data_IF_114052598849
#
_entry.id   IF_114052598849
#
_cell.length_a   1.000
_cell.length_b   1.000
_cell.length_c   1.000
_cell.angle_alpha   90.00
_cell.angle_beta   90.00
_cell.angle_gamma   90.00
#
_symmetry.space_group_name_H-M   'P 1'
#
loop_
_entity.id
_entity.type
_entity.pdbx_description
1 polymer ?
#
# COMPACT_ATOMS: atom_id res chain seq x y z
N UNK A 1 -9.88 11.41 -5.29
CA UNK A 1 -9.28 12.29 -3.96
C UNK A 1 -7.39 12.32 -4.32
N UNK A 2 -6.30 13.48 -3.98
CA UNK A 2 -5.39 13.77 -4.62
C UNK A 2 -4.52 12.98 -3.21
N UNK A 3 -3.74 11.35 -3.46
CA UNK A 3 -3.46 10.57 -2.74
C UNK A 3 -1.91 11.41 -2.60
N UNK A 4 -1.52 11.97 -3.70
CA UNK A 4 -0.10 12.71 -3.53
C UNK A 4 -0.25 13.43 -2.41
N UNK A 5 -1.05 13.98 -1.80
CA UNK A 5 -1.01 15.53 -0.63
C UNK A 5 -0.96 14.81 0.65
N UNK A 6 -1.03 13.51 0.77
CA UNK A 6 -1.11 12.37 2.25
C UNK A 6 0.45 11.66 2.21
N UNK A 7 1.14 11.90 1.04
CA UNK A 7 2.29 11.15 1.08
C UNK A 7 3.89 12.21 0.98
N UNK A 8 4.88 11.86 2.24
CA UNK A 8 5.40 12.98 2.96
C UNK A 8 6.43 12.62 2.36
N UNK A 9 7.25 13.74 0.96
CA UNK A 9 8.76 13.36 0.83
C UNK A 9 9.95 13.76 1.76
N UNK A 10 10.48 12.83 2.39
CA UNK A 10 11.76 12.89 3.14
C UNK A 10 13.24 13.02 2.42
N UNK A 11 13.50 13.93 2.26
CA UNK A 11 15.30 14.38 1.12
C UNK A 11 16.21 13.55 2.15
N UNK A 12 17.20 13.26 1.11
CA UNK A 12 18.75 11.95 1.63
C UNK A 12 18.38 11.36 2.65
N UNK A 13 17.35 10.59 2.63
CA UNK A 13 16.77 9.40 3.55
C UNK A 13 16.55 7.82 2.69
N UNK A 14 17.46 7.14 3.05
CA UNK A 14 18.19 6.41 3.99
C UNK A 14 19.47 7.33 3.86
N UNK A 15 20.23 7.39 3.09
CA UNK A 15 21.42 7.75 2.44
C UNK A 15 21.04 9.04 1.78
N UNK A 16 22.28 10.33 1.56
CA UNK A 16 22.04 11.30 0.17
C UNK A 16 21.88 11.12 -0.96
N UNK A 17 20.83 11.93 -1.77
CA UNK A 17 20.52 11.94 -2.94
C UNK A 17 19.62 11.03 -3.10
N UNK A 18 18.90 10.83 -2.20
CA UNK A 18 17.30 9.84 -1.98
C UNK A 18 16.17 10.63 -1.62
N UNK A 19 15.08 10.91 -2.30
CA UNK A 19 13.39 11.61 -1.74
C UNK A 19 13.00 10.05 -1.76
N UNK A 20 12.95 9.99 -0.26
CA UNK A 20 12.15 8.76 0.29
C UNK A 20 10.32 9.36 0.24
N UNK A 21 9.40 8.62 -0.22
CA UNK A 21 8.69 8.50 0.06
C UNK A 21 8.13 7.70 1.33
N UNK A 22 7.52 8.58 2.12
CA UNK A 22 6.88 8.15 3.83
C UNK A 22 5.16 8.09 3.50
N UNK A 23 5.04 6.97 3.08
CA UNK A 23 3.50 6.13 3.25
C UNK A 23 2.92 6.35 4.79
N UNK A 24 3.59 6.60 5.81
CA UNK A 24 2.90 6.68 6.79
C UNK A 24 2.24 7.59 7.39
N UNK A 25 2.42 8.86 6.80
CA UNK A 25 1.41 10.09 6.80
C UNK A 25 -0.44 9.59 6.16
N UNK A 26 0.01 8.89 4.88
CA UNK A 26 -1.12 8.53 3.78
C UNK A 26 -1.79 7.15 4.95
N UNK A 27 -1.00 6.16 5.69
CA UNK A 27 -1.63 5.31 6.49
C UNK A 27 -2.42 6.24 7.39
N UNK A 28 -1.99 6.93 7.93
CA UNK A 28 -1.85 7.40 9.21
C UNK A 28 -3.96 8.33 9.14
N UNK A 29 -4.02 8.53 8.06
CA UNK A 29 -4.84 9.35 7.51
C UNK A 29 -6.21 8.70 6.45
N UNK A 30 -7.57 8.06 7.73
CA UNK A 30 -8.59 7.42 7.87
C UNK A 30 -8.94 7.42 6.50
N UNK A 31 -9.65 8.42 5.55
CA UNK A 31 -10.29 8.16 4.54
C UNK A 31 -9.23 8.03 3.44
N UNK A 32 -7.84 8.23 3.58
CA UNK A 32 -7.42 8.60 2.46
C UNK A 32 -6.65 7.07 2.50
N UNK A 33 -6.25 6.30 3.17
CA UNK A 33 -6.24 5.17 3.27
C UNK A 33 -7.51 3.86 2.84
N UNK A 34 -8.71 4.71 3.15
CA UNK A 34 -9.23 3.37 2.68
C UNK A 34 -10.10 3.67 1.11
N UNK A 35 -9.71 5.34 0.72
CA UNK A 35 -9.50 5.29 -0.85
C UNK A 35 -8.47 4.33 -2.04
N UNK A 36 -7.23 4.68 -1.06
CA UNK A 36 -6.74 3.49 -1.72
C UNK A 36 -6.54 2.18 -1.61
N UNK A 37 -7.44 1.58 -0.64
CA UNK A 37 -7.38 0.34 -1.11
C UNK A 37 -9.00 -0.35 -1.72
N UNK A 38 -9.63 1.00 -1.83
CA UNK A 38 -10.78 0.94 -2.82
C UNK A 38 -10.21 1.07 -4.21
N UNK A 39 -9.73 2.12 -4.51
CA UNK A 39 -8.63 2.30 -5.83
C UNK A 39 -7.80 1.32 -6.34
N UNK A 40 -7.23 0.00 -5.68
CA UNK A 40 -6.32 -0.88 -5.98
C UNK A 40 -7.68 -2.15 -6.25
N UNK A 41 -8.52 -2.18 -4.73
CA UNK A 41 -9.42 -3.32 -5.16
C UNK A 41 -10.44 -3.33 -6.82
N UNK A 42 -10.62 -2.17 -7.23
CA UNK A 42 -10.88 -1.41 -8.59
C UNK A 42 -10.01 -1.89 -9.48
N UNK A 43 -8.88 -1.56 -9.04
CA UNK A 43 -7.69 -1.78 -10.34
C UNK A 43 -7.39 -3.03 -10.68
N UNK A 44 -7.98 -4.24 -9.42
CA UNK A 44 -7.00 -5.42 -9.80
C UNK A 44 -7.90 -6.21 -9.57
N UNK A 45 -9.38 -6.18 -8.86
CA UNK A 45 -10.67 -7.08 -8.99
C UNK A 45 -10.99 -8.10 -10.19
N UNK A 46 -10.85 -7.21 -11.23
CA UNK A 46 -11.23 -8.17 -12.46
C UNK A 46 -10.30 -9.07 -13.01
N UNK A 47 -9.08 -9.45 -12.16
CA UNK A 47 -8.38 -10.40 -12.30
C UNK A 47 -9.00 -11.89 -11.67
N UNK A 48 -9.65 -11.29 -10.78
CA UNK A 48 -9.94 -12.57 -9.27
C UNK A 48 -9.06 -13.06 -9.11
N UNK A 49 -7.98 -12.65 -8.19
CA UNK A 49 -6.59 -13.52 -8.00
C UNK A 49 -7.24 -14.15 -6.58
N UNK A 50 -6.76 -15.52 -6.73
CA UNK A 50 -7.07 -16.28 -5.59
C UNK A 50 -5.95 -15.93 -4.07
N UNK A 51 -5.13 -15.52 -4.43
CA UNK A 51 -3.67 -15.36 -3.76
C UNK A 51 -3.15 -13.74 -4.37
N UNK A 52 -2.93 -12.91 -2.90
CA UNK A 52 -2.17 -11.61 -2.73
C UNK A 52 -0.95 -12.08 -2.15
N UNK A 53 0.22 -11.50 -2.62
CA UNK A 53 1.73 -12.07 -1.96
C UNK A 53 1.97 -10.57 -1.71
N UNK A 54 2.55 -10.00 -0.40
CA UNK A 54 3.17 -8.79 0.37
C UNK A 54 4.33 -9.27 0.03
N UNK A 55 5.03 -8.15 -0.13
CA UNK A 55 6.91 -8.47 0.01
C UNK A 55 7.17 -7.45 0.78
N UNK A 56 7.37 -8.14 2.04
CA UNK A 56 8.27 -7.42 3.27
C UNK A 56 7.50 -6.64 3.96
N UNK A 57 7.71 -6.38 4.84
CA UNK A 57 7.28 -5.43 6.02
C UNK A 57 5.97 -4.74 5.40
N UNK A 58 6.24 -3.56 4.82
CA UNK A 58 5.75 -2.40 3.93
C UNK A 58 4.79 -2.71 2.83
N UNK A 59 5.58 -3.95 2.03
CA UNK A 59 4.18 -4.54 0.84
C UNK A 59 2.81 -5.02 2.42
N UNK A 60 3.09 -5.61 3.19
CA UNK A 60 2.03 -6.34 3.92
C UNK A 60 1.01 -5.40 4.11
N UNK A 61 1.23 -4.39 4.42
CA UNK A 61 0.18 -2.94 5.25
C UNK A 61 -0.54 -3.19 3.86
N UNK A 62 -0.45 -2.92 2.72
CA UNK A 62 -1.38 -2.96 1.63
C UNK A 62 -2.14 -3.85 0.66
N UNK A 63 -0.84 -5.21 0.83
CA UNK A 63 -1.38 -6.75 0.21
C UNK A 63 -2.49 -7.14 1.24
N UNK A 64 -2.29 -7.18 2.43
CA UNK A 64 -3.47 -7.53 3.70
C UNK A 64 -4.23 -6.86 3.49
N UNK A 65 -4.86 -5.74 3.94
CA UNK A 65 -6.16 -5.21 3.78
C UNK A 65 -6.70 -5.10 2.18
N UNK A 66 -5.89 -5.32 1.34
CA UNK A 66 -6.39 -5.17 -0.04
C UNK A 66 -6.91 -6.70 -0.38
N UNK A 67 -5.79 -8.04 0.32
CA UNK A 67 -6.32 -9.07 0.21
C UNK A 67 -7.84 -9.60 0.64
N UNK A 68 -8.27 -8.82 1.88
CA UNK A 68 -9.41 -9.25 2.20
C UNK A 68 -10.35 -8.42 2.04
N UNK A 69 -9.98 -6.98 1.07
CA UNK A 69 -11.65 -6.35 0.44
C UNK A 69 -11.94 -7.56 -0.55
N UNK A 70 -10.94 -8.15 -1.00
CA UNK A 70 -11.32 -9.07 -2.62
C UNK A 70 -11.89 -10.39 -2.25
N UNK A 71 -11.62 -10.85 -0.84
CA UNK A 71 -11.86 -12.01 -0.67
C UNK A 71 -11.18 -13.23 -0.63
N UNK A 72 -9.71 -12.88 -1.33
CA UNK A 72 -8.67 -14.01 -1.86
C UNK A 72 -7.71 -14.03 -0.05
N UNK A 73 -6.93 -14.75 -0.26
CA UNK A 73 -5.77 -15.35 0.52
C UNK A 73 -4.63 -14.46 0.23
N UNK A 74 -3.82 -14.12 1.53
CA UNK A 74 -2.90 -13.11 1.62
C UNK A 74 -1.62 -13.85 2.30
N UNK A 75 -0.52 -13.96 1.33
CA UNK A 75 0.97 -15.09 1.85
C UNK A 75 2.29 -13.46 2.20
N UNK A 76 2.82 -14.06 2.46
CA UNK A 76 3.70 -12.98 3.41
C UNK A 76 5.65 -13.92 2.65
N UNK A 77 5.65 -12.37 1.53
CA UNK A 77 7.52 -12.62 1.08
C UNK A 77 8.16 -12.33 2.15
N UNK A 78 9.01 -12.85 2.73
CA UNK A 78 10.13 -12.52 3.55
C UNK A 78 11.94 -12.61 3.29
N UNK A 79 12.62 -12.17 2.94
CA UNK A 79 13.95 -11.82 3.14
C UNK A 79 14.77 -12.86 4.69
#
# INVERSE_FOLDING_TARGET
>A
MNLKEHIRGVPDFPKPGILFYDISTLLAHAEAWQHTIDTLAEQIGHYKPEVLVGIESRGFLVAAPLALKLGCGFVMIRK
#
